data_IF_308835321631
#
_entry.id   IF_308835321631
#
_cell.length_a   1.000
_cell.length_b   1.000
_cell.length_c   1.000
_cell.angle_alpha   90.00
_cell.angle_beta   90.00
_cell.angle_gamma   90.00
#
_symmetry.space_group_name_H-M   'P 1'
#
loop_
_entity.id
_entity.type
_entity.pdbx_description
1 polymer ?
#
# COMPACT_ATOMS: atom_id res chain seq x y z
N UNK A 1 -10.92 -34.59 -29.65
CA UNK A 1 -10.73 -34.20 -27.95
C UNK A 1 -9.50 -32.56 -28.36
N UNK A 2 -9.92 -31.60 -28.12
CA UNK A 2 -9.03 -30.46 -28.19
C UNK A 2 -9.29 -29.65 -26.91
N UNK A 3 -7.74 -29.75 -26.78
CA UNK A 3 -7.63 -29.03 -25.39
C UNK A 3 -7.19 -28.16 -25.40
N UNK A 4 -7.84 -26.45 -25.49
CA UNK A 4 -8.28 -25.24 -25.16
C UNK A 4 -6.52 -24.77 -24.48
N UNK A 5 -6.18 -24.24 -25.33
CA UNK A 5 -4.77 -23.38 -24.80
C UNK A 5 -5.38 -22.32 -23.76
N UNK A 6 -5.72 -22.17 -22.83
CA UNK A 6 -5.79 -20.85 -21.61
C UNK A 6 -4.64 -20.03 -21.80
N UNK A 7 -4.82 -18.94 -22.90
CA UNK A 7 -3.52 -17.88 -22.92
C UNK A 7 -4.18 -16.59 -21.66
N UNK A 8 -3.00 -17.06 -20.91
CA UNK A 8 -2.48 -16.89 -19.70
C UNK A 8 -2.02 -14.99 -20.05
N UNK A 9 -2.84 -14.27 -21.13
CA UNK A 9 -2.47 -12.91 -21.30
C UNK A 9 -3.60 -12.20 -21.50
N UNK A 10 -5.03 -12.94 -20.65
CA UNK A 10 -5.93 -11.60 -20.60
C UNK A 10 -6.22 -11.22 -19.17
N UNK A 11 -6.17 -12.09 -18.52
CA UNK A 11 -6.87 -11.69 -17.13
C UNK A 11 -5.85 -10.66 -16.09
N UNK A 12 -4.68 -10.28 -16.46
CA UNK A 12 -3.72 -8.99 -15.96
C UNK A 12 -4.53 -7.87 -16.59
N UNK A 13 -4.82 -7.59 -17.79
CA UNK A 13 -5.05 -6.49 -18.67
C UNK A 13 -6.92 -6.49 -17.98
N UNK A 14 -7.51 -7.15 -18.18
CA UNK A 14 -8.36 -7.14 -17.28
C UNK A 14 -9.25 -6.58 -16.36
N UNK A 15 -8.07 -7.09 -15.29
CA UNK A 15 -8.25 -6.47 -14.20
C UNK A 15 -7.49 -5.20 -14.23
N UNK A 16 -6.44 -4.90 -14.87
CA UNK A 16 -6.07 -3.38 -14.74
C UNK A 16 -7.43 -2.38 -15.57
N UNK A 17 -7.87 -2.61 -16.40
CA UNK A 17 -9.11 -2.18 -17.15
C UNK A 17 -9.83 -1.88 -15.57
N UNK A 18 -10.19 -3.11 -14.75
CA UNK A 18 -11.63 -2.68 -13.84
C UNK A 18 -11.10 -1.56 -12.75
N UNK A 19 -9.99 -1.70 -12.71
CA UNK A 19 -9.15 -1.37 -11.69
C UNK A 19 -9.03 0.25 -11.68
N UNK A 20 -8.92 0.38 -13.35
CA UNK A 20 -8.46 1.89 -14.14
C UNK A 20 -9.38 3.04 -13.72
N UNK A 21 -10.61 2.60 -13.59
CA UNK A 21 -11.66 3.88 -13.40
C UNK A 21 -11.85 3.70 -11.91
N UNK A 22 -11.52 2.81 -10.84
CA UNK A 22 -11.79 2.81 -9.34
C UNK A 22 -10.25 3.83 -8.87
N UNK A 23 -9.08 3.82 -9.77
CA UNK A 23 -8.09 4.21 -9.79
C UNK A 23 -8.11 6.07 -9.45
N UNK A 24 -8.86 6.35 -10.73
CA UNK A 24 -9.43 7.59 -11.61
C UNK A 24 -10.06 8.04 -10.14
N UNK A 25 -10.91 7.73 -9.56
CA UNK A 25 -11.22 8.75 -8.30
C UNK A 25 -10.76 9.33 -7.55
N UNK A 26 -11.56 10.21 -6.72
CA UNK A 26 -10.55 11.25 -6.03
C UNK A 26 -9.97 10.36 -4.67
N UNK A 27 -8.72 9.89 -4.69
CA UNK A 27 -7.83 9.24 -3.44
C UNK A 27 -7.53 7.39 -3.80
N UNK A 28 -8.09 7.24 -5.08
CA UNK A 28 -7.44 6.07 -5.97
C UNK A 28 -5.96 5.85 -5.89
N UNK A 29 -5.32 6.81 -5.90
CA UNK A 29 -4.02 7.22 -5.71
C UNK A 29 -3.37 7.02 -4.48
N UNK A 30 -4.31 7.84 -4.04
CA UNK A 30 -3.21 7.62 -2.39
C UNK A 30 -3.60 5.83 -1.85
N UNK A 31 -4.61 5.48 -2.07
CA UNK A 31 -4.92 4.15 -2.04
C UNK A 31 -3.93 3.24 -2.34
N UNK A 32 -3.77 3.32 -3.52
CA UNK A 32 -2.35 2.61 -4.32
C UNK A 32 -0.91 2.54 -3.54
N UNK A 33 -0.85 4.27 -3.43
CA UNK A 33 0.18 4.41 -2.49
C UNK A 33 0.32 4.15 -1.03
N UNK A 34 -0.95 3.91 -0.65
CA UNK A 34 -0.95 3.18 0.76
C UNK A 34 -0.60 1.91 0.66
N UNK A 35 -1.00 1.06 0.16
CA UNK A 35 -0.62 -0.60 -0.08
C UNK A 35 1.29 -0.54 -0.69
N UNK A 36 1.53 -0.14 -1.48
CA UNK A 36 2.93 -0.43 -1.71
C UNK A 36 3.89 0.73 -0.48
N UNK A 37 3.53 1.49 0.27
CA UNK A 37 3.63 1.67 1.40
C UNK A 37 3.65 0.73 2.40
N UNK A 38 2.71 0.17 2.39
CA UNK A 38 2.55 -0.88 3.40
C UNK A 38 3.21 -2.40 3.29
N UNK A 39 3.53 -2.63 1.50
CA UNK A 39 4.29 -3.32 1.06
C UNK A 39 5.89 -3.78 1.78
N UNK A 40 6.43 -2.14 1.34
CA UNK A 40 7.98 -2.09 0.99
C UNK A 40 8.13 -1.28 2.62
N UNK A 41 6.98 -1.54 3.64
CA UNK A 41 7.28 -0.47 4.97
C UNK A 41 8.62 -0.46 5.53
N UNK A 42 8.81 -1.49 5.62
CA UNK A 42 9.91 -2.55 6.19
C UNK A 42 11.66 -1.74 5.57
N UNK A 43 11.80 -1.55 4.13
CA UNK A 43 12.59 -1.35 3.23
C UNK A 43 12.57 0.13 3.52
N UNK A 44 11.55 0.92 3.07
CA UNK A 44 11.68 3.00 4.13
C UNK A 44 11.98 3.14 5.19
N UNK A 45 11.26 2.42 5.99
CA UNK A 45 11.93 3.24 7.44
C UNK A 45 12.75 1.83 8.41
N UNK A 46 13.03 1.06 7.96
CA UNK A 46 13.91 0.09 8.36
C UNK A 46 13.25 -0.93 9.43
N UNK A 47 13.93 -1.88 9.92
CA UNK A 47 13.71 -3.02 10.95
C UNK A 47 13.60 -2.78 12.20
N UNK A 48 13.64 -1.75 12.45
CA UNK A 48 13.24 -1.15 14.00
C UNK A 48 12.07 -0.33 14.62
N UNK A 49 11.71 0.17 13.31
CA UNK A 49 10.43 1.18 13.14
C UNK A 49 9.25 0.15 12.65
N UNK A 50 9.60 -0.55 11.74
CA UNK A 50 8.90 -1.72 10.88
C UNK A 50 8.05 -2.37 11.96
N UNK A 51 8.83 -2.59 12.77
CA UNK A 51 8.26 -4.02 13.72
C UNK A 51 7.74 -3.08 15.17
N UNK A 52 7.65 -1.92 14.97
CA UNK A 52 6.40 -1.13 16.53
C UNK A 52 5.73 -0.16 15.09
N UNK A 53 5.49 -0.30 14.17
CA UNK A 53 4.57 0.42 13.41
C UNK A 53 3.91 0.33 11.86
N UNK A 54 2.95 0.86 11.84
CA UNK A 54 2.60 0.20 9.96
C UNK A 54 1.46 1.19 9.92
N UNK A 55 1.87 1.56 8.33
CA UNK A 55 1.01 2.79 7.60
C UNK A 55 -0.64 2.44 7.91
N UNK A 56 -1.20 3.13 7.99
CA UNK A 56 -2.58 3.31 8.20
C UNK A 56 -3.28 3.95 7.16
N UNK A 57 -3.26 5.33 7.52
CA UNK A 57 -3.97 6.22 6.20
C UNK A 57 -2.58 7.12 5.74
N UNK A 58 -3.32 7.25 4.07
CA UNK A 58 -2.57 8.42 3.35
C UNK A 58 -3.35 9.01 2.55
N UNK A 59 -3.41 10.80 3.13
CA UNK A 59 -4.29 11.28 2.65
C UNK A 59 -3.69 12.80 2.16
N UNK A 60 -4.36 13.10 1.00
CA UNK A 60 -3.39 14.61 0.92
C UNK A 60 -1.78 15.11 1.05
N UNK A 61 -1.00 13.49 0.73
CA UNK A 61 0.11 13.52 1.09
C UNK A 61 0.71 13.83 2.72
N UNK A 62 -0.15 13.58 3.39
CA UNK A 62 -0.08 12.94 4.85
C UNK A 62 -0.24 11.46 5.06
N UNK A 63 0.94 11.14 5.56
CA UNK A 63 0.81 9.53 6.15
C UNK A 63 0.59 9.56 7.67
N UNK A 64 -0.65 9.25 8.21
CA UNK A 64 -0.82 8.35 9.24
C UNK A 64 -0.42 6.89 9.70
N UNK A 65 0.62 6.74 10.31
CA UNK A 65 1.16 5.57 10.95
C UNK A 65 0.26 5.08 12.11
N UNK A 66 0.33 3.86 12.41
CA UNK A 66 -0.56 3.28 13.63
C UNK A 66 0.52 3.07 14.43
N UNK A 67 1.05 3.03 15.80
CA UNK A 67 2.28 2.40 16.60
C UNK A 67 2.01 1.50 17.86
N UNK A 68 2.44 0.24 17.83
CA UNK A 68 2.32 -0.46 19.07
C UNK A 68 2.61 -0.05 20.18
N UNK A 69 3.80 0.70 20.24
CA UNK A 69 4.43 1.32 21.87
C UNK A 69 4.42 2.35 22.62
N UNK A 70 3.78 3.11 23.29
CA UNK A 70 3.41 4.31 24.03
C UNK A 70 4.89 5.16 24.00
N UNK A 71 6.25 3.89 24.11
CA UNK A 71 7.34 4.92 24.04
C UNK A 71 8.14 5.02 22.88
N UNK A 72 7.53 5.03 21.02
CA UNK A 72 8.06 5.26 20.31
C UNK A 72 6.93 6.70 20.38
N UNK A 73 6.12 6.49 20.76
CA UNK A 73 5.03 8.42 20.47
C UNK A 73 6.08 9.26 20.80
N UNK A 74 7.00 9.45 22.19
CA UNK A 74 7.15 10.50 22.25
C UNK A 74 8.98 10.91 21.69
N UNK A 75 9.53 9.81 20.56
CA UNK A 75 10.81 9.86 20.26
C UNK A 75 10.38 10.66 18.39
N UNK A 76 9.39 10.11 17.85
CA UNK A 76 9.13 10.54 16.60
C UNK A 76 8.13 12.11 17.06
N UNK A 77 7.72 12.52 17.91
CA UNK A 77 7.43 13.70 18.73
C UNK A 77 8.43 15.04 18.73
N UNK A 78 9.54 14.15 18.99
CA UNK A 78 10.96 14.99 19.27
C UNK A 78 11.95 15.22 17.69
N UNK A 79 11.81 14.09 16.53
CA UNK A 79 12.21 14.67 15.33
C UNK A 79 11.63 15.74 14.79
#
# INVERSE_FOLDING_TARGET
MAIENLRTGGGLSDLGQLLAPLLGQRGGADLLALLQLQALWREVVGAQLARQSRPAELRAGKLTITVSSATWNSTLRSM
#
